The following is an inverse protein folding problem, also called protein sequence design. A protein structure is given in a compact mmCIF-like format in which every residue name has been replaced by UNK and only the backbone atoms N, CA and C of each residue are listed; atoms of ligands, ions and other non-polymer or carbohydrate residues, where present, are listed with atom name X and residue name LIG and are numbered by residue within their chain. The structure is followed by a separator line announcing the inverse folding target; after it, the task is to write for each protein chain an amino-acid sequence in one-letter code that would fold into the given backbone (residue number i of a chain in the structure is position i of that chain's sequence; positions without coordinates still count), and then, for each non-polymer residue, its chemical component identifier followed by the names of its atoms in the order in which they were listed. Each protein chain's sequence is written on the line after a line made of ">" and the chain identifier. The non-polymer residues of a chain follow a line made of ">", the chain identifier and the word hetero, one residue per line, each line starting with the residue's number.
data_IF_140931484296
#
_entry.id   IF_140931484296
#
_cell.length_a   1.000
_cell.length_b   1.000
_cell.length_c   1.000
_cell.angle_alpha   90.00
_cell.angle_beta   90.00
_cell.angle_gamma   90.00
#
_symmetry.space_group_name_H-M   'P 1'
#
loop_
_entity.id
_entity.type
_entity.pdbx_description
1 polymer ?
#
# COMPACT_ATOMS: atom_id res chain seq x y z
N UNK A 1 8.20 8.61 -13.04
CA UNK A 1 7.88 10.27 -12.84
C UNK A 1 9.47 10.09 -12.02
N UNK A 2 10.01 11.45 -12.87
CA UNK A 2 11.40 11.76 -11.87
C UNK A 2 11.33 12.35 -11.31
N UNK A 3 11.39 12.09 -10.02
CA UNK A 3 11.40 12.58 -8.60
C UNK A 3 12.37 11.54 -7.40
N UNK A 4 12.59 11.73 -6.12
CA UNK A 4 12.76 11.14 -4.92
C UNK A 4 11.88 10.99 -3.99
N UNK A 5 10.08 11.27 -5.05
CA UNK A 5 9.20 11.54 -3.75
C UNK A 5 8.61 10.12 -3.45
N UNK A 6 8.94 8.75 -4.07
CA UNK A 6 8.93 7.19 -4.05
C UNK A 6 6.94 7.07 -3.57
N UNK A 7 6.29 7.67 -4.26
CA UNK A 7 4.49 7.45 -4.08
C UNK A 7 4.46 6.88 -5.25
N UNK A 8 4.86 7.39 -6.56
CA UNK A 8 4.77 6.71 -8.16
C UNK A 8 5.72 5.78 -8.51
N UNK A 9 6.61 6.39 -8.04
CA UNK A 9 8.14 6.25 -8.41
C UNK A 9 9.12 6.75 -7.59
N UNK A 10 10.76 6.42 -7.90
CA UNK A 10 11.94 6.78 -7.69
C UNK A 10 12.81 7.08 -8.40
N UNK A 11 13.29 8.22 -8.67
CA UNK A 11 14.48 8.25 -9.70
C UNK A 11 15.45 7.66 -10.16
N UNK A 12 16.07 6.80 -8.72
CA UNK A 12 16.79 6.03 -8.36
C UNK A 12 16.58 4.50 -9.45
N UNK A 13 15.71 3.98 -9.54
CA UNK A 13 15.25 2.93 -10.10
C UNK A 13 15.12 2.92 -11.46
N UNK A 14 14.43 4.43 -12.15
CA UNK A 14 14.41 4.78 -13.11
C UNK A 14 16.05 5.11 -13.82
N UNK A 15 17.10 5.23 -12.99
CA UNK A 15 18.98 5.28 -13.23
C UNK A 15 19.21 4.08 -13.57
N UNK A 16 18.85 3.28 -12.81
CA UNK A 16 19.46 2.02 -12.69
C UNK A 16 18.86 1.39 -13.84
N UNK A 17 17.77 1.08 -14.28
CA UNK A 17 17.25 0.53 -15.67
C UNK A 17 17.01 1.20 -16.42
N UNK A 18 17.69 2.64 -16.63
CA UNK A 18 18.72 2.89 -17.73
C UNK A 18 20.01 2.37 -17.73
N UNK A 19 20.28 2.21 -17.12
CA UNK A 19 21.77 1.63 -16.64
C UNK A 19 22.02 0.03 -17.21
N UNK A 20 21.01 -0.71 -17.08
CA UNK A 20 20.77 -2.17 -17.25
C UNK A 20 20.30 -2.33 -18.95
N UNK A 21 19.46 -1.68 -19.24
CA UNK A 21 18.85 -1.24 -20.60
C UNK A 21 19.98 -0.76 -21.79
N UNK A 22 20.64 0.37 -21.31
CA UNK A 22 21.56 0.77 -22.60
C UNK A 22 23.05 -0.07 -22.05
N UNK A 23 23.51 -0.67 -20.88
CA UNK A 23 24.71 -1.27 -20.73
C UNK A 23 24.11 -2.66 -21.38
N UNK A 24 22.83 -3.04 -22.02
CA UNK A 24 22.94 -4.37 -22.57
C UNK A 24 23.50 -3.90 -24.43
N UNK A 25 23.27 -2.41 -24.49
CA UNK A 25 23.26 -2.09 -26.03
C UNK A 25 22.35 -1.67 -26.26
N UNK A 26 21.53 -1.18 -25.87
CA UNK A 26 19.81 -0.78 -26.42
C UNK A 26 20.05 0.84 -26.25
N UNK A 27 19.55 1.42 -27.21
CA UNK A 27 19.54 3.02 -27.12
C UNK A 27 18.64 3.67 -26.04
N UNK A 28 18.58 4.45 -25.38
CA UNK A 28 17.34 4.58 -24.76
C UNK A 28 16.75 5.95 -24.49
N UNK A 29 15.28 6.31 -24.86
CA UNK A 29 14.99 7.54 -24.61
C UNK A 29 13.83 7.92 -23.29
N UNK A 30 14.30 8.76 -23.02
CA UNK A 30 13.91 9.04 -21.38
C UNK A 30 12.46 10.13 -21.88
N UNK A 31 11.41 9.84 -20.97
CA UNK A 31 10.43 10.64 -21.42
C UNK A 31 9.89 10.63 -20.14
N UNK A 32 10.65 12.15 -19.46
CA UNK A 32 10.32 12.99 -17.81
C UNK A 32 8.83 13.17 -17.54
N UNK A 33 8.60 12.62 -16.94
CA UNK A 33 7.13 13.23 -16.15
C UNK A 33 7.70 13.69 -14.74
N UNK A 34 7.64 14.95 -14.47
CA UNK A 34 7.92 16.33 -13.66
C UNK A 34 6.89 15.95 -12.68
N UNK A 35 7.48 16.09 -11.51
CA UNK A 35 6.63 15.81 -9.98
C UNK A 35 5.93 16.94 -9.82
N UNK A 36 6.53 17.73 -8.36
CA UNK A 36 5.98 18.77 -7.70
C UNK A 36 5.01 18.60 -6.93
N UNK A 37 4.31 17.43 -6.50
CA UNK A 37 3.38 17.06 -6.12
C UNK A 37 4.09 16.15 -4.99
N UNK A 38 4.84 15.16 -5.42
CA UNK A 38 5.13 14.37 -3.88
C UNK A 38 6.46 14.80 -3.61
N UNK A 39 6.95 16.32 -4.25
CA UNK A 39 8.10 16.86 -3.72
C UNK A 39 7.86 18.36 -3.88
N UNK A 40 8.50 19.40 -3.63
CA UNK A 40 8.17 20.77 -3.87
C UNK A 40 8.02 20.75 -4.88
N UNK A 41 6.84 22.12 -5.35
CA UNK A 41 6.77 22.72 -6.72
C UNK A 41 7.51 23.21 -7.32
N UNK A 42 8.38 23.47 -7.09
CA UNK A 42 10.03 23.90 -8.20
C UNK A 42 11.52 23.03 -7.65
N UNK A 43 11.32 21.89 -7.69
CA UNK A 43 12.15 21.24 -7.88
C UNK A 43 13.07 19.95 -8.86
N UNK A 44 12.43 20.24 -9.92
CA UNK A 44 12.66 19.34 -10.96
C UNK A 44 13.99 19.58 -11.59
N UNK A 45 14.55 20.85 -11.20
CA UNK A 45 16.05 21.06 -12.18
C UNK A 45 16.64 20.33 -11.03
N UNK A 46 17.11 20.18 -9.73
CA UNK A 46 17.40 19.33 -8.77
C UNK A 46 17.70 18.06 -9.40
N UNK A 47 16.31 17.92 -9.35
CA UNK A 47 15.90 16.21 -9.65
C UNK A 47 16.20 15.92 -11.14
N UNK A 48 16.02 16.57 -12.40
CA UNK A 48 17.04 16.40 -13.51
C UNK A 48 18.38 16.17 -13.01
N UNK A 49 19.01 17.08 -12.72
CA UNK A 49 20.65 17.13 -11.93
C UNK A 49 21.26 16.16 -11.76
N UNK A 50 20.68 15.40 -10.97
CA UNK A 50 20.65 14.44 -9.96
C UNK A 50 21.17 13.04 -10.84
N UNK A 51 19.58 12.99 -11.65
CA UNK A 51 19.54 11.66 -12.59
C UNK A 51 20.42 11.74 -13.77
N UNK A 52 20.58 13.10 -14.37
CA UNK A 52 21.94 13.07 -15.29
C UNK A 52 23.11 12.58 -14.60
N UNK A 53 23.63 12.74 -13.48
CA UNK A 53 24.67 12.51 -13.18
C UNK A 53 25.01 11.15 -12.82
N UNK A 54 23.21 10.62 -12.62
CA UNK A 54 23.86 8.92 -12.29
C UNK A 54 23.49 8.07 -13.49
N UNK A 55 23.29 9.07 -14.35
CA UNK A 55 23.58 7.95 -16.08
C UNK A 55 24.48 8.69 -16.91
N UNK A 56 25.23 9.46 -16.14
CA UNK A 56 26.49 10.13 -16.88
C UNK A 56 27.43 8.95 -17.12
N UNK A 57 28.07 9.06 -18.94
CA UNK A 57 29.38 8.58 -19.21
C UNK A 57 28.11 7.19 -19.97
N UNK A 58 27.29 7.01 -19.87
CA UNK A 58 26.18 5.89 -20.60
C UNK A 58 26.45 6.39 -22.48
N UNK A 59 26.38 5.57 -23.31
CA UNK A 59 26.24 5.94 -24.88
C UNK A 59 24.73 5.27 -24.92
N UNK A 60 24.49 6.47 -25.73
CA UNK A 60 22.70 6.10 -26.53
C UNK A 60 22.02 6.12 -26.00
N UNK A 61 22.12 7.04 -24.27
CA UNK A 61 20.78 7.54 -23.40
C UNK A 61 20.80 8.74 -23.60
N UNK A 62 19.63 9.45 -23.83
CA UNK A 62 18.70 10.82 -24.65
C UNK A 62 17.74 10.94 -23.94
N UNK A 63 17.32 12.58 -23.00
CA UNK A 63 16.32 13.07 -22.52
C UNK A 63 15.49 12.87 -24.37
N UNK A 64 14.58 12.55 -24.19
CA UNK A 64 13.10 12.59 -25.44
C UNK A 64 11.72 14.11 -24.79
N UNK A 65 11.18 13.91 -23.92
CA UNK A 65 10.54 14.69 -23.66
C UNK A 65 10.58 15.10 -21.92
N UNK A 66 10.36 15.91 -22.02
CA UNK A 66 10.10 16.28 -20.47
C UNK A 66 8.22 17.17 -20.09
N UNK A 67 7.39 16.52 -19.44
CA UNK A 67 5.83 16.54 -19.20
C UNK A 67 5.80 16.61 -17.70
N UNK A 68 5.01 17.68 -17.62
CA UNK A 68 4.56 17.81 -15.54
C UNK A 68 3.60 16.82 -15.29
N UNK A 69 3.41 15.79 -14.68
CA UNK A 69 2.24 14.76 -14.41
C UNK A 69 0.93 15.09 -14.63
N UNK A 70 0.63 16.43 -14.62
CA UNK A 70 -0.74 16.70 -14.62
C UNK A 70 -1.00 16.21 -16.26
N UNK A 71 -0.27 16.25 -17.10
CA UNK A 71 -0.86 15.94 -18.38
C UNK A 71 -0.21 14.45 -18.86
N UNK A 72 0.21 13.54 -17.91
CA UNK A 72 0.94 12.15 -18.37
C UNK A 72 0.24 11.20 -17.38
N UNK A 73 0.08 11.75 -16.42
CA UNK A 73 -0.94 11.25 -14.93
C UNK A 73 -1.90 11.62 -14.17
N UNK A 74 -2.63 11.96 -15.56
CA UNK A 74 -3.96 11.55 -15.01
C UNK A 74 -5.14 10.63 -14.62
N UNK A 75 -6.02 10.39 -13.81
CA UNK A 75 -6.80 9.44 -13.09
C UNK A 75 -7.92 9.26 -13.32
N UNK A 76 -8.16 10.69 -13.52
CA UNK A 76 -10.44 10.97 -13.56
C UNK A 76 -10.41 11.16 -15.67
N UNK A 77 -10.05 10.45 -15.81
CA UNK A 77 -10.47 10.47 -17.87
C UNK A 77 -10.58 11.58 -18.23
N UNK A 78 -9.25 12.68 -17.46
CA UNK A 78 -9.72 13.78 -18.41
C UNK A 78 -8.37 13.66 -19.46
N UNK A 79 -9.04 13.05 -20.55
CA UNK A 79 -8.06 12.75 -22.00
C UNK A 79 -7.59 13.94 -22.68
N UNK A 80 -8.34 15.01 -22.53
CA UNK A 80 -7.49 16.34 -23.16
C UNK A 80 -6.41 16.75 -22.45
N UNK A 81 -5.26 16.42 -21.49
CA UNK A 81 -4.64 16.24 -20.94
C UNK A 81 -3.64 15.48 -21.08
N UNK A 82 -4.18 13.82 -20.79
CA UNK A 82 -3.59 12.97 -21.62
C UNK A 82 -3.27 12.77 -23.22
N UNK A 83 -3.97 13.37 -23.82
CA UNK A 83 -3.60 13.59 -25.15
C UNK A 83 -2.11 14.24 -25.79
N UNK A 84 -2.40 15.39 -24.59
CA UNK A 84 -1.12 16.42 -25.01
C UNK A 84 0.37 15.83 -24.54
N UNK A 85 0.29 15.10 -23.45
CA UNK A 85 1.51 13.84 -23.43
C UNK A 85 1.56 13.14 -24.60
N UNK A 86 0.86 12.53 -24.63
CA UNK A 86 0.46 10.86 -25.43
C UNK A 86 1.39 12.00 -27.37
N UNK A 87 0.48 12.97 -27.32
CA UNK A 87 1.31 13.84 -28.78
C UNK A 87 2.57 13.83 -28.95
N UNK A 88 2.84 14.43 -27.65
CA UNK A 88 4.53 14.61 -27.21
C UNK A 88 5.44 13.36 -27.26
N UNK A 89 4.50 12.79 -26.35
CA UNK A 89 5.61 11.07 -26.11
C UNK A 89 6.13 10.38 -27.64
N UNK A 90 4.31 10.16 -28.20
CA UNK A 90 4.71 9.31 -29.17
C UNK A 90 4.90 9.76 -30.74
N UNK A 91 4.40 11.36 -31.02
CA UNK A 91 4.43 11.79 -32.04
C UNK A 91 5.13 12.89 -32.54
N UNK A 92 6.53 13.18 -31.14
CA UNK A 92 7.03 14.59 -30.97
C UNK A 92 6.77 15.81 -31.23
N UNK A 93 4.73 16.09 -31.15
CA UNK A 93 4.15 16.87 -31.17
C UNK A 93 4.26 17.81 -30.13
N UNK A 94 3.84 19.25 -30.17
CA UNK A 94 4.12 19.86 -29.17
C UNK A 94 4.92 21.26 -28.54
N UNK A 95 5.47 21.44 -27.57
CA UNK A 95 6.02 22.34 -27.57
C UNK A 95 7.74 21.89 -27.74
N UNK A 96 8.76 22.82 -27.85
CA UNK A 96 9.94 22.07 -28.06
C UNK A 96 10.95 22.96 -27.08
N UNK A 97 12.03 22.09 -26.64
CA UNK A 97 13.31 23.03 -25.92
C UNK A 97 14.61 22.26 -26.40
N UNK A 98 15.64 22.49 -26.99
CA UNK A 98 17.15 21.73 -26.79
C UNK A 98 17.29 21.30 -25.96
N UNK A 99 16.91 21.05 -24.61
CA UNK A 99 17.32 20.51 -23.60
C UNK A 99 16.24 20.74 -22.37
N UNK A 100 16.16 19.43 -21.05
CA UNK A 100 15.42 19.09 -20.42
C UNK A 100 15.44 20.37 -19.28
N UNK A 101 16.76 20.94 -19.03
CA UNK A 101 16.76 21.81 -18.05
C UNK A 101 16.22 23.48 -18.55
N UNK A 102 16.54 23.28 -19.63
CA UNK A 102 15.83 24.67 -20.45
C UNK A 102 14.10 24.74 -20.40
N UNK A 103 13.89 23.47 -21.18
CA UNK A 103 12.33 23.35 -21.02
C UNK A 103 11.55 23.42 -19.48
N UNK A 104 12.23 23.26 -18.72
CA UNK A 104 11.35 23.43 -16.91
C UNK A 104 12.24 24.81 -16.80
N UNK A 105 13.20 25.70 -16.88
CA UNK A 105 13.87 27.17 -16.88
C UNK A 105 12.77 28.03 -17.49
N UNK A 106 12.82 27.83 -18.49
CA UNK A 106 11.73 28.80 -19.35
C UNK A 106 10.06 28.83 -18.95
N UNK A 107 9.42 27.81 -17.85
CA UNK A 107 8.37 27.13 -17.66
C UNK A 107 8.53 28.07 -16.37
N UNK A 108 9.15 28.00 -15.46
CA UNK A 108 9.58 28.61 -14.38
C UNK A 108 9.66 30.16 -14.19
N UNK A 109 10.15 30.74 -15.47
CA UNK A 109 10.29 32.31 -15.49
C UNK A 109 8.72 32.82 -16.03
N UNK A 110 8.07 31.73 -15.94
CA UNK A 110 6.52 32.32 -16.56
C UNK A 110 5.53 31.39 -15.08
N UNK A 111 6.04 31.44 -14.06
CA UNK A 111 5.23 30.58 -13.01
C UNK A 111 4.60 29.46 -12.81
N UNK A 112 4.78 28.71 -14.27
CA UNK A 112 4.41 27.72 -14.13
C UNK A 112 5.48 26.32 -13.43
N UNK A 113 4.62 25.85 -12.63
CA UNK A 113 5.82 25.20 -11.77
C UNK A 113 5.41 23.42 -12.15
N UNK A 114 6.27 22.30 -11.64
CA UNK A 114 6.56 21.30 -12.11
C UNK A 114 5.55 20.16 -12.52
N UNK A 115 4.51 20.33 -11.78
CA UNK A 115 3.31 19.50 -12.15
C UNK A 115 2.91 19.81 -13.17
N UNK A 116 2.94 21.38 -13.36
CA UNK A 116 2.04 21.67 -14.90
C UNK A 116 3.02 21.77 -15.96
N UNK A 117 4.22 21.93 -16.43
CA UNK A 117 4.74 21.95 -17.44
C UNK A 117 4.68 21.35 -18.62
N UNK A 118 4.09 22.23 -19.70
CA UNK A 118 3.18 21.77 -20.64
C UNK A 118 4.33 20.06 -21.24
N UNK A 119 4.02 19.45 -22.11
CA UNK A 119 4.63 18.80 -22.66
C UNK A 119 5.34 19.08 -23.67
N UNK A 120 6.72 18.73 -23.57
CA UNK A 120 7.90 19.44 -24.43
C UNK A 120 8.90 18.53 -24.99
N UNK A 121 9.15 18.73 -26.16
CA UNK A 121 9.73 17.57 -26.86
C UNK A 121 11.27 18.07 -27.19
N UNK A 122 12.12 17.45 -26.50
CA UNK A 122 13.74 18.14 -26.56
C UNK A 122 14.27 17.86 -27.74
N UNK A 123 15.43 18.49 -28.47
CA UNK A 123 15.47 18.41 -29.84
C UNK A 123 16.01 16.80 -30.30
N UNK A 124 15.69 16.51 -31.23
CA UNK A 124 16.52 15.36 -32.22
C UNK A 124 16.21 13.86 -31.46
N UNK A 125 14.39 14.32 -30.67
CA UNK A 125 13.40 13.71 -31.25
C UNK A 125 12.79 13.63 -31.87
N UNK A 126 11.66 12.38 -31.95
CA UNK A 126 11.04 12.19 -33.83
C UNK A 126 9.88 11.51 -33.29
N UNK A 127 9.54 11.06 -32.66
CA UNK A 127 8.21 10.35 -31.91
C UNK A 127 9.39 8.51 -31.86
N UNK A 128 7.79 8.08 -31.50
CA UNK A 128 7.86 6.55 -31.10
C UNK A 128 8.40 5.55 -32.31
N UNK A 129 8.57 4.61 -32.98
CA UNK A 129 8.76 3.93 -34.06
C UNK A 129 7.94 2.26 -34.02
N UNK A 130 7.58 1.50 -34.58
CA UNK A 130 7.32 0.41 -34.88
C UNK A 130 9.03 -0.03 -34.29
N UNK A 131 8.49 -1.31 -33.77
CA UNK A 131 10.08 -2.21 -33.07
C UNK A 131 10.53 -1.38 -32.33
N UNK A 132 10.26 -0.17 -31.72
CA UNK A 132 10.63 0.22 -30.20
C UNK A 132 10.19 -0.58 -28.96
N UNK A 133 10.55 -0.30 -27.68
CA UNK A 133 10.39 -0.96 -26.57
C UNK A 133 9.83 0.35 -25.61
N UNK A 134 8.26 0.26 -24.92
CA UNK A 134 8.27 0.32 -23.96
C UNK A 134 8.69 0.23 -22.40
N UNK A 135 8.85 0.80 -21.82
CA UNK A 135 9.39 0.46 -20.15
C UNK A 135 8.44 1.78 -19.46
N UNK A 136 7.37 0.73 -18.90
CA UNK A 136 6.88 2.18 -17.93
C UNK A 136 8.16 1.91 -15.75
N UNK A 137 8.36 2.85 -15.15
CA UNK A 137 9.12 2.72 -14.00
C UNK A 137 8.59 3.70 -13.27
N UNK A 138 6.93 3.34 -13.25
CA UNK A 138 6.27 3.48 -12.06
C UNK A 138 6.08 2.23 -11.44
N UNK A 139 5.67 2.47 -10.46
CA UNK A 139 5.67 1.16 -9.21
C UNK A 139 3.80 1.42 -8.89
N UNK A 140 3.18 2.24 -8.61
CA UNK A 140 1.98 2.65 -8.16
C UNK A 140 1.12 2.58 -9.37
N UNK A 141 0.27 2.12 -9.30
CA UNK A 141 -1.03 1.75 -10.58
C UNK A 141 -1.72 2.74 -11.23
N UNK A 142 -2.17 3.48 -10.46
CA UNK A 142 -3.64 4.13 -10.68
C UNK A 142 -3.57 5.33 -11.77
N UNK A 143 -2.07 6.08 -11.58
CA UNK A 143 -1.87 6.76 -12.46
C UNK A 143 -1.12 6.96 -13.56
N UNK A 144 -0.98 6.10 -13.79
CA UNK A 144 -0.45 5.62 -15.29
C UNK A 144 -1.18 4.55 -16.34
N UNK A 145 -2.34 4.33 -15.74
CA UNK A 145 -3.09 3.49 -16.46
C UNK A 145 -3.34 4.07 -17.31
N UNK A 146 -4.12 5.61 -17.20
CA UNK A 146 -4.37 6.11 -18.91
C UNK A 146 -3.68 6.54 -19.93
N UNK A 147 -2.28 6.49 -19.67
CA UNK A 147 -1.33 7.19 -20.90
C UNK A 147 -1.21 6.01 -21.16
N UNK A 148 -0.96 4.84 -20.24
CA UNK A 148 -0.40 3.72 -21.18
C UNK A 148 -1.39 3.07 -21.82
N UNK A 149 -3.05 2.79 -21.77
CA UNK A 149 -3.85 2.54 -22.31
C UNK A 149 -3.65 3.09 -23.71
N UNK A 150 -4.35 4.40 -23.51
CA UNK A 150 -3.64 5.07 -24.67
C UNK A 150 -2.37 4.54 -25.73
N UNK A 151 -1.62 3.92 -25.01
CA UNK A 151 0.06 3.41 -25.94
C UNK A 151 -0.28 1.99 -26.79
N UNK A 152 -0.76 1.30 -25.50
CA UNK A 152 -0.54 -0.13 -25.74
C UNK A 152 -2.39 -0.73 -26.02
N UNK A 153 -3.37 -0.13 -25.65
CA UNK A 153 -4.71 -0.75 -26.12
C UNK A 153 -4.89 -0.85 -27.56
N UNK A 154 -5.31 -1.69 -28.15
CA UNK A 154 -5.85 -1.49 -29.72
C UNK A 154 -7.17 -0.58 -29.72
N UNK A 155 -8.02 -0.75 -28.71
CA UNK A 155 -9.17 -0.57 -28.72
C UNK A 155 -9.68 0.98 -27.86
N UNK A 156 -8.53 1.19 -27.66
CA UNK A 156 -8.73 2.80 -27.03
C UNK A 156 -9.29 4.06 -27.98
N UNK A 157 -10.25 4.29 -27.31
CA UNK A 157 -11.28 5.62 -27.73
C UNK A 157 -11.40 6.65 -26.51
N UNK A 158 -10.39 7.13 -26.26
CA UNK A 158 -10.29 7.97 -25.39
C UNK A 158 -9.68 9.37 -26.15
N UNK A 159 -9.28 9.33 -27.32
CA UNK A 159 -8.78 10.59 -28.25
C UNK A 159 -8.51 9.86 -29.52
N UNK A 160 -8.53 10.49 -30.67
CA UNK A 160 -8.11 9.75 -31.79
C UNK A 160 -6.67 9.71 -32.17
N UNK A 161 -6.39 8.57 -32.23
CA UNK A 161 -4.91 8.20 -32.34
C UNK A 161 -4.25 8.66 -34.15
N UNK A 162 -3.24 9.26 -34.30
CA UNK A 162 -2.97 9.41 -35.65
C UNK A 162 -2.09 7.43 -36.57
N UNK A 163 -1.67 7.13 -35.19
CA UNK A 163 -1.24 6.12 -35.66
C UNK A 163 -1.30 4.77 -34.32
N UNK A 164 -1.30 3.54 -34.64
CA UNK A 164 -1.31 2.53 -33.57
C UNK A 164 0.62 2.28 -33.84
N UNK A 165 1.23 1.95 -32.95
CA UNK A 165 2.17 1.59 -32.97
C UNK A 165 2.66 -0.18 -32.56
N UNK A 166 3.54 -0.65 -33.29
CA UNK A 166 4.07 -2.16 -32.69
C UNK A 166 5.58 -2.55 -32.11
N UNK A 167 5.13 -1.97 -30.69
CA UNK A 167 6.07 -2.08 -30.12
C UNK A 167 6.44 -3.80 -29.85
N UNK A 168 7.89 -4.13 -30.20
CA UNK A 168 8.83 -5.00 -29.93
C UNK A 168 8.81 -5.53 -28.35
N UNK A 169 8.59 -4.73 -27.51
CA UNK A 169 8.36 -5.13 -26.13
C UNK A 169 7.45 -3.99 -25.37
N UNK A 170 6.69 -4.30 -24.56
CA UNK A 170 5.95 -3.55 -23.04
C UNK A 170 5.81 -3.87 -22.25
N UNK A 171 6.66 -3.25 -21.44
CA UNK A 171 7.17 -3.66 -19.72
C UNK A 171 6.59 -2.80 -19.07
N UNK A 172 5.81 -3.06 -17.82
CA UNK A 172 5.90 -2.60 -16.37
C UNK A 172 6.04 -2.93 -15.54
N UNK A 173 6.75 -1.69 -14.74
CA UNK A 173 7.45 -2.11 -12.89
C UNK A 173 6.77 -3.24 -12.29
N UNK A 174 5.71 -3.02 -12.75
CA UNK A 174 4.46 -3.01 -11.23
C UNK A 174 3.19 -3.52 -11.59
N UNK A 175 2.32 -4.42 -11.50
CA UNK A 175 0.90 -4.82 -12.21
C UNK A 175 0.19 -3.07 -12.30
N UNK A 176 -0.74 -2.69 -13.37
CA UNK A 176 -1.36 -1.82 -13.53
C UNK A 176 -2.59 -2.18 -13.03
N UNK A 177 -3.31 -2.66 -13.98
CA UNK A 177 -4.80 -3.43 -13.95
C UNK A 177 -4.87 -4.80 -15.30
N UNK A 178 -5.93 -5.32 -14.14
CA UNK A 178 -6.14 -6.71 -14.97
C UNK A 178 -6.13 -6.31 -16.76
N UNK A 179 -6.87 -5.33 -17.16
CA UNK A 179 -6.73 -4.89 -18.31
C UNK A 179 -5.33 -4.90 -18.90
N UNK A 180 -4.61 -3.67 -18.63
CA UNK A 180 -3.10 -3.70 -18.73
C UNK A 180 -2.27 -5.24 -18.98
N UNK A 181 -2.81 -5.65 -18.06
CA UNK A 181 -2.10 -6.87 -18.22
C UNK A 181 -1.73 -7.51 -19.21
N UNK A 182 -3.23 -7.72 -19.81
CA UNK A 182 -3.16 -8.08 -20.97
C UNK A 182 -2.25 -8.03 -22.10
N UNK A 183 -1.54 -6.30 -21.88
CA UNK A 183 -0.45 -6.01 -22.90
C UNK A 183 0.95 -5.84 -22.78
N UNK A 184 1.31 -5.70 -21.01
CA UNK A 184 2.42 -5.93 -20.43
C UNK A 184 2.49 -6.69 -19.86
N UNK A 185 4.43 -6.77 -20.30
CA UNK A 185 4.65 -7.96 -19.35
C UNK A 185 5.24 -6.88 -17.90
N UNK A 186 5.13 -7.94 -16.82
CA UNK A 186 5.21 -7.10 -15.58
C UNK A 186 7.14 -7.39 -14.95
N UNK A 187 7.36 -6.94 -14.27
CA UNK A 187 8.96 -6.74 -13.79
C UNK A 187 8.80 -7.59 -12.64
N UNK A 188 8.31 -7.10 -11.81
CA UNK A 188 7.80 -7.49 -10.40
C UNK A 188 6.18 -7.55 -9.93
N UNK A 189 5.72 -8.73 -10.59
CA UNK A 189 4.60 -9.38 -10.37
C UNK A 189 3.91 -9.34 -8.90
N UNK A 190 2.42 -9.22 -8.47
CA UNK A 190 2.60 -9.12 -7.09
C UNK A 190 2.33 -10.32 -6.91
N UNK A 191 2.67 -10.37 -5.25
CA UNK A 191 3.28 -11.75 -4.93
C UNK A 191 2.06 -12.92 -4.67
N UNK A 192 2.16 -14.26 -4.99
CA UNK A 192 1.16 -15.11 -4.96
C UNK A 192 1.71 -15.21 -3.52
N UNK A 193 0.47 -14.92 -2.18
CA UNK A 193 0.23 -15.73 -0.94
C UNK A 193 -0.61 -16.94 -0.53
N UNK A 194 0.61 -17.68 -0.59
CA UNK A 194 0.17 -18.85 -0.34
C UNK A 194 0.31 -19.37 1.24
N UNK A 195 -0.39 -20.76 1.70
CA UNK A 195 -0.37 -20.79 2.74
C UNK A 195 -0.18 -19.54 4.33
N UNK A 196 -1.29 -18.74 3.80
CA UNK A 196 -1.53 -17.90 5.06
C UNK A 196 -2.49 -18.37 5.52
N UNK A 197 -2.50 -17.59 6.97
CA UNK A 197 -3.22 -18.52 8.51
C UNK A 197 -4.44 -18.64 8.00
N UNK A 198 -5.41 -18.13 7.11
CA UNK A 198 -6.77 -18.36 7.09
C UNK A 198 -6.97 -19.58 5.48
N UNK A 199 -6.01 -19.46 5.42
CA UNK A 199 -6.05 -20.81 4.36
C UNK A 199 -5.66 -22.49 5.03
N UNK A 200 -4.19 -21.92 5.96
CA UNK A 200 -3.58 -23.68 6.92
C UNK A 200 -4.93 -23.90 7.60
N UNK A 201 -5.68 -23.19 8.57
CA UNK A 201 -6.54 -23.17 9.32
C UNK A 201 -7.88 -23.89 8.45
N UNK A 202 -8.52 -23.13 7.72
CA UNK A 202 -9.34 -23.98 6.43
C UNK A 202 -8.80 -25.74 6.26
N UNK A 203 -7.39 -25.48 5.94
CA UNK A 203 -6.86 -26.59 4.86
C UNK A 203 -7.11 -27.95 5.94
N UNK A 204 -6.32 -27.46 7.54
CA UNK A 204 -6.55 -28.59 8.67
C UNK A 204 -8.07 -28.65 8.87
N UNK A 205 -9.28 -28.34 8.28
CA UNK A 205 -10.43 -28.33 8.42
C UNK A 205 -11.23 -27.87 9.95
N UNK A 206 -10.50 -26.59 10.71
CA UNK A 206 -11.30 -26.26 11.28
C UNK A 206 -11.79 -24.64 11.42
N UNK A 207 -12.67 -24.66 11.98
CA UNK A 207 -13.14 -23.15 11.88
C UNK A 207 -12.89 -22.35 12.13
N UNK A 208 -13.04 -21.10 11.57
CA UNK A 208 -12.76 -19.82 11.64
C UNK A 208 -13.83 -18.95 11.65
N UNK A 209 -13.67 -17.25 12.17
CA UNK A 209 -14.47 -16.76 12.36
C UNK A 209 -13.58 -15.05 12.51
N UNK A 210 -14.59 -13.92 11.23
CA UNK A 210 -13.67 -13.10 11.06
C UNK A 210 -14.86 -12.21 11.51
N UNK A 211 -14.84 -10.98 12.57
CA UNK A 211 -15.26 -9.96 13.25
C UNK A 211 -14.98 -8.53 13.11
N UNK A 212 -15.54 -7.60 12.48
CA UNK A 212 -15.66 -6.37 12.58
C UNK A 212 -16.69 -5.45 12.29
N UNK A 213 -16.61 -3.93 12.85
CA UNK A 213 -17.52 -3.70 12.34
C UNK A 213 -17.34 -2.82 10.75
N UNK A 214 -17.99 -1.82 9.92
CA UNK A 214 -18.22 -1.60 8.44
C UNK A 214 -16.43 -1.57 8.16
N UNK A 215 -16.06 0.11 9.14
CA UNK A 215 -14.41 0.41 8.53
C UNK A 215 -13.54 -0.65 8.50
N UNK A 216 -13.43 -1.84 9.29
CA UNK A 216 -12.51 -2.79 9.25
C UNK A 216 -13.14 -3.88 8.78
N UNK A 217 -14.10 -4.14 8.01
CA UNK A 217 -14.35 -5.62 7.77
C UNK A 217 -13.91 -5.52 7.01
N UNK A 218 -13.48 -5.28 6.10
CA UNK A 218 -12.64 -5.55 4.54
C UNK A 218 -10.79 -6.36 5.02
N UNK A 219 -10.47 -5.64 6.51
CA UNK A 219 -8.91 -5.71 7.09
C UNK A 219 -9.00 -7.22 7.74
N UNK A 220 -9.81 -7.16 8.47
CA UNK A 220 -10.16 -8.99 8.50
C UNK A 220 -10.74 -9.84 7.76
N UNK A 221 -11.02 -9.40 6.82
CA UNK A 221 -11.36 -10.13 5.49
C UNK A 221 -10.42 -10.46 4.31
N UNK A 222 -10.63 -9.85 3.29
CA UNK A 222 -9.82 -9.16 2.14
C UNK A 222 -8.28 -8.86 2.59
N UNK A 223 -7.68 -7.80 3.22
CA UNK A 223 -6.54 -7.74 3.52
C UNK A 223 -6.44 -9.34 4.18
N UNK A 224 -6.34 -9.22 5.38
CA UNK A 224 -6.23 -10.52 6.02
C UNK A 224 -6.39 -11.69 5.32
N UNK A 225 -7.25 -12.01 4.03
CA UNK A 225 -7.06 -13.36 2.99
C UNK A 225 -6.46 -12.96 1.76
N UNK A 226 -5.30 -11.57 2.11
CA UNK A 226 -3.88 -11.68 0.93
C UNK A 226 -4.64 -10.93 -0.28
N UNK A 227 -5.72 -10.56 -0.60
CA UNK A 227 -6.82 -9.86 -1.66
C UNK A 227 -7.95 -10.39 -1.91
N UNK A 228 -8.25 -11.90 -1.76
CA UNK A 228 -9.27 -13.30 -1.48
C UNK A 228 -10.42 -12.25 -0.87
N UNK A 229 -11.76 -12.46 -1.87
CA UNK A 229 -13.03 -11.99 -1.49
C UNK A 229 -14.11 -13.49 -0.62
N UNK A 230 -13.71 -14.24 -1.81
CA UNK A 230 -13.87 -15.75 -1.25
C UNK A 230 -13.72 -16.38 -0.02
N UNK A 231 -14.91 -16.05 0.94
CA UNK A 231 -14.20 -17.62 2.28
C UNK A 231 -14.00 -18.48 1.94
N UNK A 232 -13.01 -19.05 2.81
CA UNK A 232 -12.71 -20.14 2.99
C UNK A 232 -13.78 -21.35 3.77
N UNK A 233 -13.67 -22.75 3.25
CA UNK A 233 -14.33 -23.56 3.94
C UNK A 233 -13.93 -23.66 5.14
N UNK A 234 -14.85 -23.48 6.26
CA UNK A 234 -14.75 -23.59 7.40
C UNK A 234 -14.90 -21.64 8.20
N UNK A 235 -14.73 -20.88 6.73
CA UNK A 235 -14.55 -19.45 7.61
C UNK A 235 -15.77 -19.18 7.72
N UNK A 236 -16.29 -18.21 8.71
CA UNK A 236 -17.86 -17.67 8.76
C UNK A 236 -16.97 -15.77 8.90
N UNK A 237 -17.82 -15.05 8.81
CA UNK A 237 -17.90 -13.46 8.37
C UNK A 237 -19.26 -13.14 9.44
N UNK A 238 -18.73 -11.86 10.52
CA UNK A 238 -20.06 -11.11 11.01
C UNK A 238 -19.35 -9.59 10.97
N UNK A 239 -20.35 -8.82 10.13
CA UNK A 239 -20.35 -7.91 10.10
C UNK A 239 -21.15 -6.60 10.95
N UNK A 240 -20.52 -5.86 11.68
CA UNK A 240 -21.04 -5.01 12.43
C UNK A 240 -21.49 -3.90 11.89
N UNK A 241 -22.51 -3.13 11.77
CA UNK A 241 -22.35 -1.74 11.27
C UNK A 241 -21.69 -0.60 12.06
N UNK A 242 -20.90 0.09 11.46
CA UNK A 242 -20.67 1.38 11.88
C UNK A 242 -21.40 2.69 12.28
N UNK A 243 -21.30 3.26 13.04
CA UNK A 243 -22.11 4.24 13.41
C UNK A 243 -21.90 5.43 12.32
N UNK A 244 -23.41 5.79 12.09
CA UNK A 244 -23.54 6.82 11.34
C UNK A 244 -23.71 8.06 11.92
N UNK A 245 -22.06 8.41 11.91
CA UNK A 245 -21.66 9.85 12.20
C UNK A 245 -21.04 10.83 11.19
N UNK A 246 -20.73 11.82 11.25
CA UNK A 246 -19.84 12.47 10.40
C UNK A 246 -18.74 12.07 10.54
N UNK A 247 -18.30 12.13 12.21
CA UNK A 247 -16.75 11.69 12.39
C UNK A 247 -16.83 11.03 13.36
N UNK A 248 -15.76 10.31 14.08
CA UNK A 248 -15.97 9.17 14.64
C UNK A 248 -16.06 9.40 16.47
N UNK A 249 -15.28 10.82 16.60
CA UNK A 249 -14.91 11.67 17.87
C UNK A 249 -16.57 11.76 18.37
N UNK A 250 -17.54 12.11 17.68
CA UNK A 250 -19.00 11.80 18.00
C UNK A 250 -19.94 11.16 18.52
N UNK A 251 -19.16 9.95 18.44
CA UNK A 251 -19.00 8.63 18.97
C UNK A 251 -17.88 7.43 19.12
N UNK A 252 -16.78 7.54 19.68
CA UNK A 252 -16.05 7.15 20.25
C UNK A 252 -15.99 6.01 20.45
N UNK A 253 -17.20 5.00 21.56
CA UNK A 253 -16.89 3.93 21.68
C UNK A 253 -17.81 3.08 20.13
N UNK A 254 -18.17 3.56 19.32
CA UNK A 254 -18.40 3.13 17.84
C UNK A 254 -19.15 1.91 17.85
N UNK A 255 -19.31 0.68 17.24
CA UNK A 255 -20.01 -0.13 17.90
C UNK A 255 -18.97 -1.29 18.26
N UNK A 256 -17.97 -1.00 18.81
CA UNK A 256 -17.21 -1.88 19.93
C UNK A 256 -17.64 -2.71 20.81
N UNK A 257 -18.55 -2.32 21.87
CA UNK A 257 -19.76 -2.94 22.25
C UNK A 257 -20.66 -4.09 21.88
N UNK A 258 -21.14 -4.07 20.43
CA UNK A 258 -21.80 -5.03 19.74
C UNK A 258 -20.50 -6.14 19.02
N UNK A 259 -19.59 -5.39 18.46
CA UNK A 259 -18.49 -6.39 18.14
C UNK A 259 -18.26 -7.28 19.46
N UNK A 260 -17.87 -6.97 20.85
CA UNK A 260 -17.77 -7.70 21.70
C UNK A 260 -18.72 -8.47 22.36
N UNK A 261 -19.99 -8.39 21.93
CA UNK A 261 -20.94 -9.38 22.31
C UNK A 261 -21.07 -10.07 21.75
N UNK A 262 -21.09 -10.41 19.99
CA UNK A 262 -20.65 -11.59 19.48
C UNK A 262 -19.76 -12.40 19.39
N UNK A 263 -18.36 -11.51 20.07
CA UNK A 263 -17.47 -12.31 20.17
C UNK A 263 -17.40 -13.31 21.36
N UNK A 264 -18.04 -13.01 22.67
CA UNK A 264 -18.31 -13.44 23.71
C UNK A 264 -19.39 -14.77 22.98
N UNK A 265 -20.53 -14.52 22.54
CA UNK A 265 -21.17 -15.48 22.10
C UNK A 265 -20.47 -16.25 21.18
N UNK A 266 -19.73 -16.37 20.35
CA UNK A 266 -18.56 -17.24 19.54
C UNK A 266 -17.77 -17.91 20.38
N UNK A 267 -17.08 -17.29 21.28
CA UNK A 267 -16.02 -17.75 22.26
C UNK A 267 -17.15 -18.61 23.05
N UNK A 268 -17.97 -18.00 23.58
CA UNK A 268 -19.19 -19.36 24.32
C UNK A 268 -19.54 -20.69 23.73
N UNK A 269 -19.89 -20.55 22.51
CA UNK A 269 -20.21 -21.27 21.74
C UNK A 269 -19.30 -22.77 21.14
N UNK A 270 -18.19 -22.40 21.60
CA UNK A 270 -16.72 -23.28 21.21
C UNK A 270 -17.38 -23.76 19.55
N UNK A 271 -17.68 -23.07 18.76
CA UNK A 271 -18.22 -23.52 17.22
C UNK A 271 -16.51 -23.56 17.06
N UNK A 272 -15.68 -21.99 17.00
CA UNK A 272 -14.80 -22.11 16.44
C UNK A 272 -12.95 -22.16 16.33
N UNK A 273 -12.39 -22.39 15.92
CA UNK A 273 -11.08 -23.08 16.32
C UNK A 273 -10.56 -21.57 16.62
N UNK A 274 -10.30 -20.69 15.34
CA UNK A 274 -9.61 -19.06 15.42
C UNK A 274 -10.71 -18.07 15.43
N UNK A 275 -10.75 -17.16 15.93
CA UNK A 275 -11.36 -16.01 15.81
C UNK A 275 -10.47 -14.57 15.72
N UNK A 276 -10.75 -14.59 14.31
CA UNK A 276 -9.67 -12.80 14.32
C UNK A 276 -10.54 -11.46 14.36
N UNK A 277 -10.66 -10.39 15.33
CA UNK A 277 -11.63 -9.54 15.55
C UNK A 277 -10.74 -8.17 15.22
N UNK A 278 -11.10 -7.04 14.63
CA UNK A 278 -10.77 -5.93 15.17
C UNK A 278 -11.56 -4.85 15.39
N UNK A 279 -10.64 -4.13 16.69
CA UNK A 279 -11.63 -2.69 17.08
C UNK A 279 -11.09 -1.99 16.67
N UNK A 280 -12.29 -0.85 15.50
CA UNK A 280 -11.74 -0.06 14.97
C UNK A 280 -11.15 1.18 15.69
N UNK A 281 -11.68 1.67 16.89
CA UNK A 281 -11.98 2.65 17.74
C UNK A 281 -10.65 3.56 17.91
N UNK A 282 -9.77 2.85 18.68
CA UNK A 282 -8.12 3.53 18.15
C UNK A 282 -7.51 4.27 16.61
N UNK A 283 -8.24 3.62 16.20
CA UNK A 283 -7.53 4.30 14.68
C UNK A 283 -8.35 5.21 14.14
N UNK A 284 -9.74 5.27 14.16
CA UNK A 284 -10.92 5.65 13.73
C UNK A 284 -11.00 6.99 14.06
N UNK A 285 -11.25 7.03 15.58
CA UNK A 285 -11.01 8.23 16.34
C UNK A 285 -9.52 8.51 16.71
N UNK A 286 -8.28 8.23 16.35
CA UNK A 286 -7.35 9.03 16.28
C UNK A 286 -7.11 9.81 15.22
N UNK A 287 -7.32 9.35 14.06
CA UNK A 287 -7.32 10.41 12.92
C UNK A 287 -8.19 11.61 12.94
N UNK A 288 -9.23 11.70 14.02
CA UNK A 288 -9.89 12.67 14.48
C UNK A 288 -8.60 13.53 14.81
N UNK A 289 -7.90 14.18 15.49
CA UNK A 289 -7.05 14.85 16.32
C UNK A 289 -7.34 14.89 17.91
N UNK A 290 -8.55 14.63 18.03
CA UNK A 290 -9.22 15.10 19.09
C UNK A 290 -9.08 13.91 20.48
N UNK A 291 -7.95 14.54 21.59
CA UNK A 291 -7.45 14.19 22.09
C UNK A 291 -8.53 13.06 23.47
N UNK A 292 -9.59 13.83 23.70
CA UNK A 292 -10.72 13.66 24.79
C UNK A 292 -11.52 12.61 24.27
N UNK A 293 -11.96 12.57 22.71
CA UNK A 293 -12.48 11.18 22.22
C UNK A 293 -11.48 10.32 22.00
N UNK A 294 -9.98 9.92 21.77
CA UNK A 294 -9.15 9.06 21.56
C UNK A 294 -9.33 8.33 23.19
N UNK A 295 -8.99 8.94 24.14
CA UNK A 295 -9.22 8.54 25.38
C UNK A 295 -10.73 7.47 25.59
N UNK A 296 -11.98 8.33 25.66
CA UNK A 296 -13.24 7.14 25.65
C UNK A 296 -12.86 6.24 24.68
N UNK A 297 -12.23 6.25 23.34
CA UNK A 297 -11.98 5.18 22.20
C UNK A 297 -11.25 4.23 22.76
N UNK A 298 -10.04 4.53 23.13
CA UNK A 298 -9.25 3.36 24.48
C UNK A 298 -10.08 3.07 25.20
N UNK A 299 -10.52 3.81 26.15
CA UNK A 299 -11.51 2.86 27.54
C UNK A 299 -12.75 2.35 27.23
N UNK A 300 -13.40 2.24 26.00
CA UNK A 300 -14.43 1.78 25.41
C UNK A 300 -13.86 0.14 25.00
N UNK A 301 -12.67 0.15 24.38
CA UNK A 301 -12.14 -0.92 24.01
C UNK A 301 -11.30 -2.03 25.22
N UNK A 302 -10.94 -1.18 25.89
CA UNK A 302 -10.31 -1.55 27.38
C UNK A 302 -11.59 -2.57 28.00
N UNK A 303 -12.59 -2.20 28.03
CA UNK A 303 -14.07 -2.62 28.89
C UNK A 303 -14.37 -4.11 28.25
N UNK A 304 -13.99 -3.74 26.65
CA UNK A 304 -14.31 -5.10 25.47
C UNK A 304 -13.63 -6.37 26.04
N UNK A 305 -12.06 -5.56 25.58
CA UNK A 305 -11.13 -6.55 26.11
C UNK A 305 -11.58 -7.27 27.89
N UNK A 306 -11.88 -6.67 28.55
CA UNK A 306 -12.26 -7.13 29.97
C UNK A 306 -12.96 -8.09 29.64
N UNK A 307 -14.15 -8.15 29.04
CA UNK A 307 -14.92 -9.31 28.55
C UNK A 307 -14.56 -10.40 27.52
N UNK A 308 -13.65 -10.00 26.86
CA UNK A 308 -13.43 -11.39 26.31
C UNK A 308 -12.24 -12.02 26.98
N UNK A 309 -11.27 -11.59 27.49
CA UNK A 309 -10.60 -12.16 28.98
C UNK A 309 -11.23 -13.22 29.67
N UNK A 310 -12.40 -12.49 30.17
CA UNK A 310 -13.20 -13.63 31.19
C UNK A 310 -13.86 -15.01 30.28
N UNK A 311 -14.54 -14.37 28.92
CA UNK A 311 -15.03 -15.79 28.23
C UNK A 311 -13.84 -16.55 27.68
N UNK A 312 -12.83 -16.12 26.96
CA UNK A 312 -11.57 -16.97 26.51
C UNK A 312 -11.26 -17.41 27.87
N UNK A 313 -10.81 -17.05 28.68
CA UNK A 313 -10.56 -18.06 30.25
C UNK A 313 -11.21 -19.21 30.54
N UNK A 314 -12.63 -18.90 30.42
CA UNK A 314 -13.89 -19.93 30.83
C UNK A 314 -13.80 -20.73 30.22
N UNK A 315 -13.91 -20.60 28.25
CA UNK A 315 -13.66 -21.43 27.30
C UNK A 315 -12.29 -21.86 27.07
N UNK A 316 -11.91 -22.00 28.27
CA UNK A 316 -10.41 -22.68 28.63
C UNK A 316 -9.03 -22.15 27.22
N UNK A 317 -9.60 -21.16 26.28
CA UNK A 317 -9.26 -20.80 25.30
C UNK A 317 -8.02 -19.89 25.09
N UNK A 318 -7.42 -19.58 24.02
CA UNK A 318 -6.22 -18.30 24.60
C UNK A 318 -6.22 -17.08 23.53
N UNK A 319 -5.76 -16.14 24.09
CA UNK A 319 -6.08 -14.72 22.79
C UNK A 319 -5.02 -13.82 22.99
N UNK A 320 -4.51 -13.71 21.76
CA UNK A 320 -3.42 -12.65 21.58
C UNK A 320 -4.12 -10.80 20.99
N UNK A 321 -3.37 -10.23 22.29
CA UNK A 321 -3.87 -8.87 22.01
C UNK A 321 -2.94 -8.06 21.42
N UNK A 322 -2.94 -7.64 20.05
CA UNK A 322 -1.64 -6.95 19.00
C UNK A 322 -2.77 -5.55 18.54
N UNK A 323 -1.82 -5.05 18.08
CA UNK A 323 -2.18 -3.90 17.19
C UNK A 323 -1.54 -3.85 15.30
N UNK A 324 -2.04 -3.41 14.26
CA UNK A 324 -1.83 -3.52 13.15
C UNK A 324 -0.85 -2.08 13.13
N UNK A 325 -1.00 -1.26 13.58
CA UNK A 325 0.09 -0.17 13.58
C UNK A 325 -0.40 0.90 14.93
N UNK A 326 -0.04 2.01 15.50
CA UNK A 326 0.04 3.05 16.31
C UNK A 326 -0.63 4.23 15.32
N UNK A 327 -1.67 4.84 16.44
CA UNK A 327 -2.21 6.00 16.11
C UNK A 327 -2.19 6.76 17.50
N UNK A 328 -3.38 6.01 17.73
CA UNK A 328 -3.85 6.98 19.64
C UNK A 328 -3.22 7.75 20.74
N UNK A 329 -1.79 6.82 20.34
CA UNK A 329 -0.73 6.97 21.40
C UNK A 329 -0.24 8.26 21.36
N UNK A 330 -0.45 9.10 19.99
CA UNK A 330 0.11 10.51 19.36
C UNK A 330 -0.74 11.28 18.90
N UNK A 331 -2.02 11.72 19.79
CA UNK A 331 -2.87 12.65 19.36
C UNK A 331 -2.51 14.18 19.22
N UNK A 332 -1.24 14.83 18.88
CA UNK A 332 -0.41 16.08 19.28
C UNK A 332 0.66 16.08 18.35
N UNK A 333 1.14 16.97 17.62
CA UNK A 333 2.13 16.99 17.10
C UNK A 333 3.06 18.11 17.97
N UNK A 334 3.89 17.88 18.65
CA UNK A 334 4.52 18.87 19.23
C UNK A 334 5.79 19.98 18.39
N UNK A 335 5.72 19.74 17.46
CA UNK A 335 6.84 20.93 16.76
C UNK A 335 6.02 21.26 16.36
N UNK A 336 4.86 21.60 15.80
CA UNK A 336 4.06 22.29 15.29
C UNK A 336 2.50 23.04 15.88
N UNK A 337 2.53 22.15 16.70
CA UNK A 337 1.31 22.06 17.86
C UNK A 337 0.18 22.06 17.17
N UNK A 338 -0.18 21.20 16.39
CA UNK A 338 -1.33 20.53 16.07
C UNK A 338 -1.72 19.30 16.16
N UNK A 339 -3.31 18.65 16.18
CA UNK A 339 -3.83 17.90 15.80
C UNK A 339 -2.73 16.81 15.46
N UNK A 340 -2.37 15.60 16.18
CA UNK A 340 -1.94 14.57 14.71
C UNK A 340 -3.01 13.55 14.46
N UNK A 341 -2.92 13.29 13.69
CA UNK A 341 -4.30 12.49 13.28
C UNK A 341 -3.85 11.36 11.83
N UNK A 342 -2.06 11.19 12.05
CA UNK A 342 -1.52 9.84 10.55
C UNK A 342 -1.23 8.67 12.14
N UNK A 343 -0.87 8.08 11.05
CA UNK A 343 0.01 6.72 12.46
C UNK A 343 0.74 7.53 12.71
N UNK A 344 1.52 6.08 13.27
CA UNK A 344 2.86 6.41 14.06
C UNK A 344 3.90 5.57 13.54
N UNK A 345 4.87 5.67 13.99
CA UNK A 345 5.98 4.17 13.97
C UNK A 345 6.35 3.92 15.10
N UNK A 346 5.23 3.64 15.76
CA UNK A 346 5.79 3.15 17.03
C UNK A 346 5.18 1.81 17.62
N UNK A 347 6.07 0.82 17.74
CA UNK A 347 5.70 -0.45 18.20
C UNK A 347 4.12 -0.68 18.70
N UNK A 348 3.59 -1.75 18.46
CA UNK A 348 2.76 -2.16 19.27
C UNK A 348 3.06 -3.63 20.06
N UNK A 349 1.94 -3.34 20.59
CA UNK A 349 1.87 -4.73 22.18
C UNK A 349 1.82 -5.65 21.88
N UNK A 350 2.15 -6.98 22.22
CA UNK A 350 1.64 -8.54 21.82
C UNK A 350 1.37 -8.89 23.46
N UNK A 351 -0.25 -9.41 23.78
CA UNK A 351 -0.24 -9.50 24.84
C UNK A 351 -0.43 -10.69 25.12
N UNK A 352 -0.49 -11.70 25.64
CA UNK A 352 -0.85 -13.10 25.76
C UNK A 352 -1.86 -13.29 27.21
N UNK A 353 -3.22 -13.75 26.85
CA UNK A 353 -3.83 -14.27 27.62
C UNK A 353 -4.22 -15.57 27.54
N UNK A 354 -4.49 -16.46 28.37
CA UNK A 354 -4.94 -17.85 28.30
C UNK A 354 -4.20 -18.68 29.77
N UNK A 355 -4.18 -20.02 29.80
CA UNK A 355 -4.17 -20.74 30.94
C UNK A 355 -2.70 -21.14 30.81
N UNK A 356 -2.05 -21.29 31.78
CA UNK A 356 -0.31 -21.49 32.11
C UNK A 356 0.59 -20.24 31.59
N UNK A 357 1.14 -19.88 32.39
CA UNK A 357 2.07 -18.59 31.93
C UNK A 357 3.01 -19.47 30.68
N UNK A 358 3.28 -18.16 29.42
CA UNK A 358 3.72 -18.56 28.49
C UNK A 358 4.56 -16.88 28.05
N UNK A 359 6.07 -17.32 28.10
CA UNK A 359 6.61 -15.85 27.85
C UNK A 359 6.77 -15.58 26.12
N UNK A 360 6.27 -14.51 26.19
CA UNK A 360 6.48 -13.96 24.86
C UNK A 360 8.07 -13.48 24.38
N UNK A 361 8.67 -13.32 23.33
CA UNK A 361 9.51 -12.48 22.49
C UNK A 361 9.54 -11.70 21.83
N UNK A 362 10.00 -10.56 21.93
CA UNK A 362 10.02 -9.46 20.88
C UNK A 362 10.27 -9.64 19.41
N UNK A 363 9.28 -9.10 18.26
CA UNK A 363 9.31 -9.66 16.70
C UNK A 363 8.18 -8.65 16.43
N UNK A 364 7.94 -8.77 15.57
CA UNK A 364 7.07 -8.32 14.13
C UNK A 364 5.85 -8.51 13.75
N UNK A 365 4.90 -8.04 13.02
CA UNK A 365 3.40 -8.41 12.83
C UNK A 365 3.33 -9.95 11.82
N UNK A 366 4.59 -10.11 10.86
CA UNK A 366 4.84 -11.41 10.28
C UNK A 366 4.85 -12.60 11.13
N UNK A 367 5.06 -12.48 12.67
CA UNK A 367 5.70 -13.42 13.94
C UNK A 367 4.24 -13.95 14.20
N UNK A 368 3.21 -13.11 14.42
CA UNK A 368 1.88 -13.20 15.00
C UNK A 368 0.94 -14.85 14.35
N UNK A 369 1.26 -15.08 13.00
CA UNK A 369 0.19 -15.97 12.50
C UNK A 369 1.33 -17.15 12.72
N UNK A 370 2.58 -17.51 12.72
CA UNK A 370 3.49 -18.52 13.22
C UNK A 370 3.11 -19.12 14.73
N UNK A 371 2.47 -17.76 15.95
CA UNK A 371 2.62 -17.47 17.35
C UNK A 371 0.92 -18.35 17.13
N UNK A 372 -0.21 -18.02 16.57
CA UNK A 372 -1.10 -18.83 16.29
C UNK A 372 -1.28 -19.95 15.86
N UNK A 373 -0.78 -20.35 15.04
CA UNK A 373 -0.51 -21.55 14.22
C UNK A 373 0.18 -22.33 15.38
N UNK A 374 0.82 -22.45 16.22
CA UNK A 374 1.76 -23.08 17.01
C UNK A 374 0.55 -22.98 18.25
N UNK A 375 0.00 -22.20 18.85
CA UNK A 375 -0.95 -22.47 19.68
C UNK A 375 -2.24 -23.40 19.30
N UNK A 376 -2.16 -23.49 18.29
CA UNK A 376 -3.56 -24.81 17.22
C UNK A 376 -2.89 -25.72 17.18
N UNK A 377 -1.53 -26.25 17.49
CA UNK A 377 -0.48 -27.22 17.39
C UNK A 377 -0.86 -27.89 16.07
N UNK A 378 -1.10 -26.42 15.02
CA UNK A 378 -0.48 -26.73 13.70
C UNK A 378 0.69 -26.63 13.09
N UNK A 379 1.26 -27.30 11.92
CA UNK A 379 2.64 -26.69 11.58
C UNK A 379 2.60 -25.23 11.12
N UNK A 380 3.98 -24.77 10.92
CA UNK A 380 3.61 -23.42 10.22
C UNK A 380 4.81 -23.67 9.02
N UNK A 381 3.94 -23.47 8.04
CA UNK A 381 4.35 -23.54 6.48
C UNK A 381 5.81 -23.11 6.31
N UNK A 382 6.57 -23.39 4.91
CA UNK A 382 7.61 -22.86 4.57
C UNK A 382 7.49 -21.60 4.43
N UNK A 383 6.68 -20.88 3.61
CA UNK A 383 6.31 -19.71 3.15
C UNK A 383 5.85 -18.62 4.17
N UNK A 384 5.55 -18.93 5.56
CA UNK A 384 5.76 -18.47 6.61
C UNK A 384 6.77 -18.47 7.43
N UNK A 385 7.33 -16.99 6.69
CA UNK A 385 9.22 -16.81 7.12
C UNK A 385 9.13 -16.09 8.42
N UNK A 386 8.04 -15.97 8.74
CA UNK A 386 7.99 -15.07 10.90
C UNK A 386 8.45 -16.47 11.73
N UNK A 387 8.68 -16.27 12.77
CA UNK A 387 8.49 -17.24 13.96
C UNK A 387 7.85 -16.95 14.78
N UNK A 388 7.56 -18.28 15.60
CA UNK A 388 6.65 -18.09 16.49
C UNK A 388 7.35 -17.01 17.80
N UNK A 389 6.61 -16.14 18.35
CA UNK A 389 6.79 -15.33 19.33
C UNK A 389 6.97 -16.00 20.62
N UNK A 390 6.02 -17.18 21.21
CA UNK A 390 6.27 -18.15 22.17
C UNK A 390 7.43 -18.66 22.38
N UNK A 391 7.86 -18.05 23.90
CA UNK A 391 9.39 -18.60 24.71
C UNK A 391 9.50 -20.42 24.50
N UNK A 392 10.77 -20.59 24.88
CA UNK A 392 10.62 -22.68 24.33
C UNK A 392 11.27 -23.02 25.64
N UNK A 393 10.53 -21.73 27.27
CA UNK A 393 11.42 -22.56 28.57
C UNK A 393 9.45 -22.47 28.83
N UNK A 394 8.50 -24.00 28.41
CA UNK A 394 7.23 -24.55 28.95
C UNK A 394 7.68 -24.84 30.33
N UNK A 395 8.08 -23.72 31.60
CA UNK A 395 7.67 -24.06 32.63
C UNK A 395 6.66 -23.15 32.54
N UNK A 396 4.79 -23.67 33.15
CA UNK A 396 4.41 -22.83 33.85
C UNK A 396 4.48 -22.81 34.97
N UNK A 397 4.90 -21.12 34.73
CA UNK A 397 4.68 -20.51 36.33
C UNK A 397 3.22 -19.77 36.29
N UNK A 398 2.89 -19.88 37.98
CA UNK A 398 1.45 -19.45 37.92
C UNK A 398 1.50 -17.97 37.74
N UNK A 399 0.29 -17.27 37.52
CA UNK A 399 -0.25 -16.41 37.34
C UNK A 399 0.42 -15.24 37.56
N UNK A 400 0.42 -14.73 35.60
CA UNK A 400 0.68 -13.16 35.70
C UNK A 400 0.59 -12.43 33.84
N UNK A 401 -0.22 -12.02 33.48
CA UNK A 401 0.07 -11.62 32.24
C UNK A 401 1.42 -10.34 31.60
N UNK A 402 1.66 -11.23 30.77
CA UNK A 402 2.84 -10.98 30.28
C UNK A 402 2.92 -9.94 28.74
N UNK A 403 3.68 -8.51 28.74
CA UNK A 403 3.44 -8.14 28.07
C UNK A 403 5.05 -8.14 27.03
N UNK A 404 4.52 -8.41 25.39
CA UNK A 404 6.01 -8.02 24.61
C UNK A 404 5.63 -6.98 23.69
N UNK A 405 6.58 -6.45 23.00
CA UNK A 405 5.99 -5.46 22.20
C UNK A 405 6.50 -6.26 20.83
N UNK A 406 5.54 -6.25 19.91
CA UNK A 406 6.01 -6.10 18.70
C UNK A 406 6.06 -4.88 17.42
N UNK A 407 7.69 -4.58 16.65
CA UNK A 407 7.58 -3.88 15.90
C UNK A 407 7.31 -3.53 14.56
#
# INVERSE_FOLDING_TARGET
>A
LLSPGGVHSHQDHMAELVRIVAGGGVPVAIHAFLDGRDTPPKSALDCIGRFMAGIDGLAGVRFATVSGRYYAMDRDSRWDRVEKAYRALHEAEGKHAPDPILAVKRNYDKGVTDEFVPPTVIAGYSGVKDGDALLMVNFRSDRVREILTALVDPDFHGFPRSRFIDFSARVGLAEYSADLSKYLEILFPPPHLDNILGQVVSEAGLKQLRVAETEKYAHVTFFFNAGREQVYPGEERILVPSPKVATYDLKPEMSAHEVADHLVEAIGSEKFDLIVVNFANGDMVGHTGILDAAIKATEAIDKCLGWLEEAVLEAGGAMLITADHGNCELMTDRKINQPHTAHTLSPVPLVFVGKGGVSLHDGRLADVAPTLLSLLDLPVPEEMTGGSLLGKDGAMEKDGAHIAAAQ
#
